data_IF_840035991896
#
_entry.id   IF_840035991896
#
_cell.length_a   1.000
_cell.length_b   1.000
_cell.length_c   1.000
_cell.angle_alpha   90.00
_cell.angle_beta   90.00
_cell.angle_gamma   90.00
#
_symmetry.space_group_name_H-M   'P 1'
#
loop_
_entity.id
_entity.type
_entity.pdbx_description
1 polymer ?
#
# COMPACT_ATOMS: atom_id res chain seq x y z
N UNK A 1 5.42 39.37 36.38
CA UNK A 1 6.48 38.82 35.37
C UNK A 1 6.88 37.62 35.64
N UNK A 2 7.05 37.07 36.39
CA UNK A 2 7.40 36.02 36.37
C UNK A 2 6.26 34.62 36.27
N UNK A 3 5.13 34.84 36.50
CA UNK A 3 4.18 33.99 36.17
C UNK A 3 3.70 33.77 34.49
N UNK A 4 3.76 35.28 34.09
CA UNK A 4 3.29 34.89 32.57
C UNK A 4 4.18 33.99 31.83
N UNK A 5 5.85 34.12 32.33
CA UNK A 5 7.09 33.29 31.73
C UNK A 5 6.56 31.96 31.83
N UNK A 6 6.31 31.18 33.08
CA UNK A 6 5.72 29.88 33.40
C UNK A 6 4.78 29.25 32.52
N UNK A 7 4.01 30.05 32.21
CA UNK A 7 2.84 29.87 31.72
C UNK A 7 3.01 29.39 30.27
N UNK A 8 4.22 30.38 29.71
CA UNK A 8 4.26 30.45 28.22
C UNK A 8 5.04 29.03 28.02
N UNK A 9 6.03 28.59 29.16
CA UNK A 9 6.90 27.56 28.60
C UNK A 9 5.94 26.33 29.22
N UNK A 10 4.88 26.13 29.87
CA UNK A 10 3.94 24.99 30.51
C UNK A 10 3.32 24.87 28.92
N UNK A 11 3.04 25.87 28.58
CA UNK A 11 2.04 25.80 27.18
C UNK A 11 2.82 25.63 25.74
N UNK A 12 3.83 25.62 25.99
CA UNK A 12 5.17 25.16 24.39
C UNK A 12 5.31 23.68 24.63
N UNK A 13 5.58 24.14 26.18
CA UNK A 13 5.51 21.87 26.46
C UNK A 13 4.44 21.22 26.02
N UNK A 14 3.42 21.40 26.46
CA UNK A 14 1.81 20.79 26.29
C UNK A 14 1.82 20.61 24.37
N UNK A 15 2.49 22.10 23.85
CA UNK A 15 2.30 22.06 22.06
C UNK A 15 3.05 21.41 21.83
N UNK A 16 4.15 21.11 22.41
CA UNK A 16 5.62 20.23 21.60
C UNK A 16 5.32 18.72 21.87
N UNK A 17 4.44 18.31 23.11
CA UNK A 17 4.14 16.78 23.71
C UNK A 17 2.79 16.81 22.56
N UNK A 18 2.08 17.30 22.09
CA UNK A 18 1.04 17.24 21.26
C UNK A 18 1.38 16.97 19.95
N UNK A 19 2.57 17.93 19.22
CA UNK A 19 2.78 17.63 18.15
C UNK A 19 3.81 16.32 18.00
N UNK A 20 4.40 15.91 18.70
CA UNK A 20 5.11 14.56 18.94
C UNK A 20 3.86 14.06 19.00
N UNK A 21 3.28 13.31 20.02
CA UNK A 21 2.66 12.54 19.40
C UNK A 21 1.56 12.44 18.11
N UNK A 22 1.09 13.23 17.59
CA UNK A 22 0.42 13.18 16.26
C UNK A 22 1.31 12.73 15.23
N UNK A 23 3.11 12.86 15.67
CA UNK A 23 4.08 12.72 14.59
C UNK A 23 4.34 10.62 14.48
N UNK A 24 3.73 10.21 16.20
CA UNK A 24 3.93 8.93 16.39
C UNK A 24 2.72 8.68 15.91
N UNK A 25 1.62 8.81 15.43
CA UNK A 25 0.38 8.35 15.24
C UNK A 25 0.66 8.27 13.78
N UNK A 26 0.62 8.86 13.14
CA UNK A 26 0.82 9.40 11.26
C UNK A 26 2.30 8.56 11.19
N UNK A 27 3.59 7.87 12.18
CA UNK A 27 4.20 6.95 11.47
C UNK A 27 3.65 5.35 11.58
N UNK A 28 2.91 5.12 12.82
CA UNK A 28 2.16 4.00 13.26
C UNK A 28 1.20 3.55 11.86
N UNK A 29 0.67 4.90 11.47
CA UNK A 29 -0.48 4.86 10.05
C UNK A 29 0.45 4.39 9.13
N UNK A 30 1.69 5.17 8.73
CA UNK A 30 1.95 4.91 7.55
C UNK A 30 2.68 3.57 7.62
N UNK A 31 3.13 3.18 8.40
CA UNK A 31 3.81 1.54 8.78
C UNK A 31 2.54 0.19 8.49
N UNK A 32 1.51 0.81 8.95
CA UNK A 32 0.30 -0.41 9.15
C UNK A 32 0.29 -0.57 7.54
N UNK A 33 -0.39 1.15 6.70
CA UNK A 33 -0.11 0.88 5.03
C UNK A 33 0.36 0.35 4.09
N UNK A 34 1.94 0.61 4.72
CA UNK A 34 3.08 -0.31 4.31
C UNK A 34 2.75 -1.82 4.19
N UNK A 35 2.54 -2.36 5.29
CA UNK A 35 2.31 -3.68 5.90
C UNK A 35 0.98 -4.53 5.12
N UNK A 36 -0.12 -3.76 5.49
CA UNK A 36 -1.32 -4.11 4.51
C UNK A 36 -0.64 -4.07 2.77
N UNK A 37 -0.26 -3.15 2.27
CA UNK A 37 0.00 -3.10 1.01
C UNK A 37 1.45 -4.52 0.33
N UNK A 38 2.28 -4.68 1.29
CA UNK A 38 2.65 -6.17 1.10
C UNK A 38 2.14 -7.23 1.36
N UNK A 39 1.53 -7.71 2.39
CA UNK A 39 0.12 -8.81 2.23
C UNK A 39 -0.63 -8.64 0.82
N UNK A 40 -1.15 -7.44 0.53
CA UNK A 40 -1.64 -7.42 -0.64
C UNK A 40 -1.15 -7.48 -1.83
N UNK A 41 0.13 -7.75 -2.02
CA UNK A 41 1.29 -7.81 -3.28
C UNK A 41 0.79 -8.68 -4.14
N UNK A 42 0.43 -10.18 -3.51
CA UNK A 42 0.45 -11.31 -4.34
C UNK A 42 -0.78 -11.08 -4.77
N UNK A 43 -2.12 -10.92 -4.45
CA UNK A 43 -3.10 -10.43 -4.49
C UNK A 43 -3.23 -9.16 -5.95
N UNK A 44 -2.66 -8.22 -5.84
CA UNK A 44 -2.69 -7.21 -7.17
C UNK A 44 -1.42 -8.19 -8.28
N UNK A 45 -0.98 -8.67 -8.15
CA UNK A 45 -0.07 -9.36 -9.07
C UNK A 45 -1.10 -10.55 -9.32
N UNK A 46 -1.46 -11.30 -9.03
CA UNK A 46 -2.60 -12.17 -9.29
C UNK A 46 -4.50 -11.17 -10.30
N UNK A 47 -4.36 -10.14 -9.62
CA UNK A 47 -5.80 -9.45 -10.24
C UNK A 47 -5.10 -8.76 -11.71
N UNK A 48 -3.45 -8.28 -11.62
CA UNK A 48 -3.42 -7.46 -12.39
C UNK A 48 -3.10 -8.47 -13.77
N UNK A 49 -2.90 -9.90 -13.47
CA UNK A 49 -2.84 -10.98 -14.61
C UNK A 49 -4.52 -11.53 -15.11
N UNK A 50 -4.82 -11.76 -14.04
CA UNK A 50 -7.09 -11.56 -14.54
C UNK A 50 -7.26 -10.84 -15.39
N UNK A 51 -7.21 -9.45 -14.77
CA UNK A 51 -7.67 -8.06 -15.70
C UNK A 51 -6.88 -8.53 -17.18
N UNK A 52 -5.42 -8.40 -17.18
CA UNK A 52 -5.00 -8.79 -18.39
C UNK A 52 -5.54 -9.45 -19.51
N UNK A 53 -5.78 -10.66 -18.88
CA UNK A 53 -6.18 -11.75 -19.64
C UNK A 53 -7.96 -12.06 -19.96
N UNK A 54 -8.57 -10.85 -18.92
CA UNK A 54 -9.86 -10.49 -19.36
C UNK A 54 -10.27 -9.71 -20.39
N UNK A 55 -9.05 -8.58 -20.84
CA UNK A 55 -9.33 -7.32 -21.46
C UNK A 55 -8.41 -7.97 -22.84
N UNK A 56 -7.68 -8.99 -22.88
CA UNK A 56 -7.11 -9.83 -23.87
C UNK A 56 -8.85 -10.15 -24.65
N UNK A 57 -9.49 -11.09 -23.66
CA UNK A 57 -10.71 -12.38 -24.67
C UNK A 57 -11.78 -11.15 -25.12
N UNK A 58 -11.99 -9.74 -23.72
CA UNK A 58 -12.69 -8.77 -24.45
C UNK A 58 -12.42 -8.20 -25.83
N UNK A 59 -11.11 -8.37 -25.90
CA UNK A 59 -10.69 -7.50 -26.99
C UNK A 59 -10.74 -8.50 -28.62
N UNK A 60 -10.28 -9.49 -28.41
CA UNK A 60 -10.28 -10.58 -29.03
C UNK A 60 -11.61 -11.30 -29.56
N UNK A 61 -13.02 -11.23 -28.79
CA UNK A 61 -14.42 -11.82 -29.37
C UNK A 61 -15.26 -10.54 -29.00
N UNK A 62 -14.73 -9.30 -28.88
CA UNK A 62 -15.57 -8.42 -29.12
C UNK A 62 -16.93 -8.48 -27.96
N UNK A 63 -17.85 -8.36 -29.02
CA UNK A 63 -19.43 -8.07 -27.79
C UNK A 63 -19.74 -9.71 -27.35
N UNK A 64 -19.14 -10.52 -28.13
CA UNK A 64 -19.25 -12.12 -28.25
C UNK A 64 -19.01 -12.86 -26.21
N UNK A 65 -17.92 -11.59 -26.02
CA UNK A 65 -17.47 -12.07 -24.78
C UNK A 65 -18.18 -11.32 -23.62
N UNK A 66 -18.95 -10.69 -23.73
CA UNK A 66 -19.94 -10.12 -22.84
C UNK A 66 -20.84 -10.91 -22.27
N UNK A 67 -20.46 -11.16 -20.76
CA UNK A 67 -21.15 -11.91 -19.85
C UNK A 67 -22.21 -11.31 -19.78
N UNK A 68 -23.36 -12.65 -19.51
CA UNK A 68 -24.95 -11.63 -19.03
C UNK A 68 -24.89 -10.81 -17.63
N UNK A 69 -24.48 -11.13 -17.25
CA UNK A 69 -23.91 -10.44 -15.85
C UNK A 69 -23.43 -9.50 -15.82
N UNK A 70 -22.52 -8.63 -16.50
CA UNK A 70 -22.01 -7.67 -17.17
C UNK A 70 -23.24 -6.53 -17.71
N UNK A 71 -24.10 -7.08 -18.46
CA UNK A 71 -24.72 -5.97 -19.16
C UNK A 71 -25.62 -5.80 -18.34
N UNK A 72 -26.38 -6.46 -17.22
CA UNK A 72 -27.25 -6.29 -16.23
C UNK A 72 -26.96 -5.23 -15.52
N UNK A 73 -25.44 -5.04 -14.50
CA UNK A 73 -25.09 -4.03 -14.23
C UNK A 73 -24.79 -2.38 -14.98
N UNK A 74 -24.39 -2.42 -16.19
CA UNK A 74 -24.81 -1.49 -16.48
C UNK A 74 -26.00 -0.63 -17.11
N UNK A 75 -27.50 -1.73 -16.77
CA UNK A 75 -28.49 -1.10 -16.13
C UNK A 75 -28.97 -0.52 -15.36
N UNK A 76 -27.85 -0.32 -14.48
CA UNK A 76 -28.40 0.26 -12.88
C UNK A 76 -27.78 2.31 -13.36
N UNK A 77 -27.22 2.46 -14.65
CA UNK A 77 -26.50 3.76 -14.29
C UNK A 77 -28.13 4.55 -14.80
N UNK A 78 -28.43 5.63 -13.62
CA UNK A 78 -29.71 6.17 -13.10
C UNK A 78 -29.79 6.94 -14.23
N UNK A 79 -29.59 7.05 -15.58
CA UNK A 79 -29.81 8.58 -16.84
C UNK A 79 -31.46 7.39 -17.33
N UNK A 80 -31.89 6.53 -17.63
CA UNK A 80 -32.94 5.97 -17.98
C UNK A 80 -32.88 4.96 -19.36
N UNK A 81 -31.46 5.54 -19.72
CA UNK A 81 -31.24 4.96 -21.15
C UNK A 81 -30.27 3.73 -21.24
N UNK A 82 -30.90 2.47 -21.92
CA UNK A 82 -29.68 1.49 -22.13
C UNK A 82 -28.88 1.76 -23.17
N UNK A 83 -27.94 1.47 -22.73
CA UNK A 83 -26.89 1.42 -23.46
C UNK A 83 -26.52 0.67 -24.68
N UNK A 84 -26.55 0.22 -25.54
CA UNK A 84 -26.21 -1.00 -26.75
C UNK A 84 -25.09 -1.72 -26.08
N UNK A 85 -24.76 -3.05 -26.97
CA UNK A 85 -24.08 -3.98 -26.32
C UNK A 85 -23.02 -3.56 -26.72
N UNK A 86 -22.27 -2.62 -27.64
CA UNK A 86 -21.28 -1.82 -28.45
C UNK A 86 -20.69 -0.74 -27.22
N UNK A 87 -21.53 0.44 -26.80
CA UNK A 87 -21.27 1.18 -25.73
C UNK A 87 -20.56 0.07 -24.42
N UNK A 88 -21.64 -0.41 -23.82
CA UNK A 88 -21.20 -2.00 -22.82
C UNK A 88 -19.79 -2.40 -22.96
N UNK A 89 -19.46 -3.02 -23.97
CA UNK A 89 -17.66 -3.50 -24.78
C UNK A 89 -16.82 -2.47 -24.49
N UNK A 90 -17.17 -1.30 -25.14
CA UNK A 90 -16.21 0.12 -24.69
C UNK A 90 -15.97 0.27 -23.47
N UNK A 91 -16.89 0.56 -22.41
CA UNK A 91 -17.34 0.91 -20.94
C UNK A 91 -16.26 -0.07 -20.61
N UNK A 92 -16.32 -1.43 -20.75
CA UNK A 92 -15.92 -2.50 -19.61
C UNK A 92 -14.14 -2.85 -20.35
N UNK A 93 -14.22 -2.07 -21.33
CA UNK A 93 -12.34 -2.55 -22.11
C UNK A 93 -11.50 -1.01 -21.85
N UNK A 94 -12.09 -0.26 -21.53
CA UNK A 94 -11.85 1.12 -20.62
C UNK A 94 -11.76 0.85 -19.26
N UNK A 95 -12.80 0.38 -18.09
CA UNK A 95 -12.57 -0.06 -17.04
C UNK A 95 -11.75 -0.80 -16.95
N UNK A 96 -11.12 -2.12 -17.61
CA UNK A 96 -10.21 -3.04 -17.48
C UNK A 96 -8.87 -2.19 -17.61
N UNK A 97 -9.10 -1.41 -18.92
CA UNK A 97 -7.65 -0.40 -18.83
C UNK A 97 -6.91 0.40 -17.65
N UNK A 98 -8.30 0.65 -17.07
CA UNK A 98 -8.01 1.99 -15.86
C UNK A 98 -7.45 0.58 -14.76
N UNK A 99 -8.07 -0.46 -14.70
CA UNK A 99 -7.60 -1.18 -13.17
C UNK A 99 -6.40 -1.82 -13.72
N UNK A 100 -6.12 -1.66 -14.80
CA UNK A 100 -4.30 -2.51 -15.36
C UNK A 100 -3.29 -1.67 -14.93
N UNK A 101 -3.80 -0.16 -15.35
CA UNK A 101 -2.94 0.82 -15.28
C UNK A 101 -2.69 1.27 -13.94
N UNK A 102 -3.75 1.28 -12.58
CA UNK A 102 -3.63 1.48 -11.36
C UNK A 102 -2.89 0.39 -10.63
N UNK A 103 -3.11 -0.88 -11.31
CA UNK A 103 -2.43 -2.44 -10.99
C UNK A 103 -0.84 -1.99 -10.92
N UNK A 104 -0.89 -1.72 -11.99
CA UNK A 104 0.49 -1.47 -12.78
C UNK A 104 1.53 -0.72 -11.70
N UNK A 105 0.93 0.55 -11.64
CA UNK A 105 1.50 1.42 -10.96
C UNK A 105 1.50 1.14 -9.61
N UNK A 106 0.70 0.50 -8.83
CA UNK A 106 0.73 0.04 -7.44
C UNK A 106 1.79 -0.88 -7.24
N UNK A 107 2.11 -1.78 -8.05
CA UNK A 107 3.45 -2.87 -8.64
C UNK A 107 4.30 -2.11 -8.64
N UNK A 108 4.22 -1.24 -9.68
CA UNK A 108 5.86 -0.73 -9.56
C UNK A 108 6.56 0.35 -8.57
N UNK A 109 5.50 1.38 -7.74
CA UNK A 109 5.62 1.92 -6.33
C UNK A 109 6.54 1.33 -5.56
N UNK A 110 5.42 -0.27 -5.06
CA UNK A 110 5.98 -1.09 -3.98
C UNK A 110 7.55 -1.93 -4.06
N UNK A 111 7.70 -2.57 -5.87
CA UNK A 111 8.92 -2.85 -6.42
C UNK A 111 9.67 -1.90 -6.01
N UNK A 112 9.65 -0.60 -6.58
CA UNK A 112 10.60 0.19 -6.49
C UNK A 112 10.91 0.57 -5.19
N UNK A 113 9.96 -0.07 -3.98
CA UNK A 113 10.48 0.42 -2.33
C UNK A 113 11.32 -0.96 -1.85
N UNK A 114 10.80 -1.98 -2.58
CA UNK A 114 12.09 -3.08 -2.12
C UNK A 114 13.15 -3.13 -2.41
N UNK A 115 13.50 -3.25 -4.07
CA UNK A 115 14.45 -2.38 -4.84
C UNK A 115 15.35 -2.12 -3.80
N UNK A 116 15.40 -1.17 -2.97
CA UNK A 116 16.04 0.03 -2.54
C UNK A 116 16.52 -0.30 -1.38
N UNK A 117 15.97 -1.61 -0.73
CA UNK A 117 16.70 -2.25 0.53
C UNK A 117 16.98 -4.07 0.40
N UNK A 118 17.11 -4.37 -1.06
CA UNK A 118 17.66 -5.43 -1.20
C UNK A 118 19.01 -5.85 -1.31
N UNK A 119 19.87 -4.59 -0.50
CA UNK A 119 21.55 -4.76 -0.16
C UNK A 119 21.21 -4.84 1.63
N UNK A 120 19.94 -5.19 1.89
CA UNK A 120 19.75 -5.28 3.51
C UNK A 120 20.28 -6.72 3.84
N UNK A 121 20.75 -7.14 4.66
CA UNK A 121 21.00 -8.46 5.17
C UNK A 121 19.71 -9.23 5.37
N UNK A 122 19.18 -8.70 6.36
CA UNK A 122 17.92 -8.44 6.53
C UNK A 122 16.40 -8.73 5.54
N UNK A 123 16.88 -8.17 4.28
CA UNK A 123 16.05 -8.23 3.38
C UNK A 123 15.03 -9.72 3.04
N UNK A 124 15.74 -10.58 3.17
CA UNK A 124 14.90 -12.06 3.11
C UNK A 124 13.52 -12.08 4.01
N UNK A 125 13.57 -11.71 4.97
CA UNK A 125 12.39 -11.92 6.23
C UNK A 125 11.50 -11.52 5.63
N UNK A 126 11.08 -10.10 4.71
CA UNK A 126 10.43 -10.01 3.77
C UNK A 126 9.62 -10.70 3.14
N UNK A 127 10.57 -11.50 2.45
CA UNK A 127 10.14 -12.33 1.24
C UNK A 127 9.39 -13.74 2.38
N UNK A 128 10.02 -14.12 3.12
CA UNK A 128 9.66 -15.40 4.00
C UNK A 128 7.99 -15.09 4.94
N UNK A 129 8.13 -13.97 4.97
CA UNK A 129 6.92 -13.52 5.84
C UNK A 129 5.66 -13.43 5.55
N UNK A 130 5.88 -12.73 4.26
CA UNK A 130 4.54 -12.09 3.33
C UNK A 130 4.52 -12.78 2.03
N UNK A 131 5.44 -13.49 1.42
CA UNK A 131 5.25 -14.29 0.12
C UNK A 131 4.74 -15.64 0.76
N UNK A 132 6.12 -16.17 1.61
CA UNK A 132 5.88 -17.67 1.95
C UNK A 132 4.88 -17.89 3.50
N UNK A 133 4.87 -16.88 3.85
CA UNK A 133 3.35 -16.85 5.30
C UNK A 133 4.18 -17.62 6.48
N UNK A 134 5.78 -17.76 6.65
CA UNK A 134 6.40 -18.14 8.07
C UNK A 134 6.16 -17.17 8.89
N UNK A 135 6.34 -17.81 10.27
CA UNK A 135 6.33 -17.13 11.00
C UNK A 135 7.63 -16.53 11.95
N UNK A 136 7.00 -15.46 12.32
CA UNK A 136 9.03 -14.82 12.97
C UNK A 136 9.56 -15.46 14.04
N UNK A 137 8.96 -16.94 14.02
CA UNK A 137 9.51 -18.12 15.07
C UNK A 137 10.10 -19.32 14.17
N UNK A 138 9.61 -19.42 13.25
CA UNK A 138 10.10 -20.70 11.64
C UNK A 138 11.18 -19.42 11.03
N UNK A 139 11.00 -18.39 10.79
CA UNK A 139 12.31 -17.36 10.37
C UNK A 139 13.00 -17.42 11.32
N UNK A 140 13.22 -16.99 12.57
CA UNK A 140 14.38 -17.35 13.30
C UNK A 140 14.98 -18.78 13.18
N UNK A 141 14.38 -19.93 13.10
CA UNK A 141 14.90 -20.84 13.47
C UNK A 141 15.78 -20.96 12.23
N UNK A 142 15.42 -20.82 11.10
CA UNK A 142 16.03 -21.13 9.93
C UNK A 142 17.10 -20.13 9.82
N UNK A 143 17.20 -18.73 9.98
CA UNK A 143 18.25 -17.59 9.79
C UNK A 143 19.04 -18.05 11.03
N UNK A 144 19.31 -18.87 12.52
CA UNK A 144 19.83 -18.86 13.52
C UNK A 144 19.67 -17.64 14.03
N UNK A 145 18.62 -16.92 14.62
CA UNK A 145 18.21 -15.75 15.48
C UNK A 145 17.55 -15.72 16.38
N UNK A 146 17.02 -14.87 17.32
CA UNK A 146 15.90 -15.50 18.47
C UNK A 146 15.06 -14.47 17.81
N UNK A 147 13.70 -14.86 17.98
CA UNK A 147 12.52 -14.34 17.38
C UNK A 147 12.29 -12.82 17.23
N UNK A 148 13.15 -12.45 18.87
CA UNK A 148 12.88 -11.04 19.16
C UNK A 148 13.40 -10.25 17.83
N UNK A 149 14.66 -10.64 17.70
CA UNK A 149 15.26 -9.98 16.99
C UNK A 149 14.78 -10.42 14.81
N UNK A 150 14.43 -11.31 14.77
CA UNK A 150 13.24 -11.27 13.59
C UNK A 150 12.29 -10.17 13.47
N UNK A 151 11.81 -9.85 14.54
CA UNK A 151 10.42 -8.95 14.81
C UNK A 151 11.09 -7.78 14.71
N UNK A 152 12.37 -7.10 15.33
CA UNK A 152 12.91 -6.23 15.07
C UNK A 152 13.23 -5.67 13.78
N UNK A 153 13.91 -6.51 13.10
CA UNK A 153 14.43 -6.23 11.44
C UNK A 153 13.43 -5.81 11.26
N UNK A 154 12.53 -7.29 10.76
CA UNK A 154 11.14 -6.86 10.18
C UNK A 154 10.64 -5.57 10.17
N UNK A 155 10.30 -4.90 11.48
CA UNK A 155 9.87 -3.61 11.82
C UNK A 155 10.40 -2.76 11.45
N UNK A 156 11.66 -2.86 11.50
CA UNK A 156 12.19 -1.89 10.45
C UNK A 156 12.48 -1.60 9.99
N UNK A 157 12.43 -3.01 9.32
CA UNK A 157 12.19 -2.80 6.83
C UNK A 157 10.72 -2.61 6.55
N UNK A 158 9.73 -2.70 7.48
CA UNK A 158 8.70 -1.81 7.06
C UNK A 158 8.44 -0.60 7.69
N UNK A 159 9.46 0.20 8.40
CA UNK A 159 9.60 1.67 8.64
C UNK A 159 10.42 2.12 7.52
N UNK A 160 11.10 1.46 6.76
CA UNK A 160 12.03 2.08 5.81
C UNK A 160 10.74 2.41 4.28
N UNK A 161 10.42 0.55 4.20
CA UNK A 161 9.32 1.02 3.38
C UNK A 161 8.17 1.97 3.37
N UNK A 162 7.61 2.59 4.17
CA UNK A 162 6.90 3.14 4.55
C UNK A 162 7.27 4.62 4.71
N UNK A 163 8.35 5.01 5.12
CA UNK A 163 8.77 5.97 4.68
C UNK A 163 9.49 6.70 3.08
N UNK A 164 9.67 5.40 2.33
CA UNK A 164 9.75 6.02 0.78
C UNK A 164 8.41 5.53 -0.22
N UNK A 165 7.34 5.03 0.84
CA UNK A 165 6.13 5.32 -0.10
C UNK A 165 5.35 6.75 0.55
N UNK A 166 5.29 6.76 1.24
CA UNK A 166 4.79 8.36 1.96
C UNK A 166 5.55 8.90 2.38
N UNK A 167 6.99 9.52 2.19
CA UNK A 167 7.70 10.32 2.36
C UNK A 167 8.41 10.86 4.10
N UNK A 168 9.33 11.32 4.38
CA UNK A 168 9.64 12.06 5.44
C UNK A 168 8.16 12.21 6.88
N UNK A 169 7.82 13.41 6.57
CA UNK A 169 6.07 13.97 7.02
C UNK A 169 5.57 12.50 7.78
N UNK A 170 5.14 11.62 6.83
CA UNK A 170 4.62 10.46 7.42
C UNK A 170 5.10 9.33 8.01
N UNK A 171 6.53 9.26 8.25
CA UNK A 171 7.31 8.15 8.80
C UNK A 171 8.19 8.86 10.01
N UNK A 172 8.32 10.46 10.09
CA UNK A 172 8.71 10.70 11.18
C UNK A 172 8.39 12.11 11.96
N UNK A 173 7.21 11.77 11.81
CA UNK A 173 6.00 13.00 12.45
C UNK A 173 7.23 14.32 11.80
N UNK A 174 6.67 15.50 11.83
CA UNK A 174 6.84 16.63 11.40
C UNK A 174 7.96 17.10 12.60
N UNK A 175 9.01 16.81 12.46
CA UNK A 175 10.21 17.89 13.06
C UNK A 175 11.59 17.73 12.43
N UNK A 176 12.08 18.23 11.46
CA UNK A 176 13.46 18.93 11.63
C UNK A 176 13.36 19.89 10.77
N UNK A 177 12.86 20.83 11.22
CA UNK A 177 13.42 22.49 10.41
C UNK A 177 15.17 21.95 10.48
N UNK A 178 15.34 22.28 9.59
CA UNK A 178 17.05 22.33 9.66
C UNK A 178 17.59 23.84 9.55
N UNK A 179 17.38 24.35 11.04
CA UNK A 179 18.46 26.11 10.50
C UNK A 179 19.44 25.69 10.19
#
# INVERSE_FOLDING_TARGET
MLTQQMDRYIENGMLAQRAAGRGCDAEKAAMHSAEQRLRQLNIVKGRLEDSRREYSELKDKGIAALKRHDASMVSLIKTGMRLSPEEVHAVQLNMLRQRISADKYELKKMNSALRALEADPFFGILKQYYEQNLSDTDIAEAMGYDRSTIARHRRRLIKLIAFRLYGSSAAYGTEQQWS
#
